data_IF_739995375935
#
_entry.id   IF_739995375935
#
_cell.length_a   1.000
_cell.length_b   1.000
_cell.length_c   1.000
_cell.angle_alpha   90.00
_cell.angle_beta   90.00
_cell.angle_gamma   90.00
#
_symmetry.space_group_name_H-M   'P 1'
#
loop_
_entity.id
_entity.type
_entity.pdbx_description
1 polymer ?
#
# COMPACT_ATOMS: atom_id res chain seq x y z
N UNK A 1 46.68 -64.11 21.97
CA UNK A 1 45.84 -64.08 23.61
C UNK A 1 44.83 -63.45 23.61
N UNK A 2 43.64 -64.05 24.51
CA UNK A 2 42.44 -63.59 23.81
C UNK A 2 42.42 -62.55 25.33
N UNK A 3 41.14 -61.99 25.69
CA UNK A 3 40.22 -61.32 26.77
C UNK A 3 39.45 -60.35 26.92
N UNK A 4 38.64 -61.05 26.69
CA UNK A 4 37.19 -59.48 26.65
C UNK A 4 37.02 -59.43 27.92
N UNK A 5 35.59 -58.56 28.00
CA UNK A 5 34.82 -58.72 29.31
C UNK A 5 33.51 -57.20 29.02
N UNK A 6 32.08 -57.22 28.51
CA UNK A 6 31.34 -57.22 27.91
C UNK A 6 30.60 -55.91 29.22
N UNK A 7 30.48 -55.11 28.70
CA UNK A 7 28.89 -54.50 29.60
C UNK A 7 27.37 -53.74 28.84
N UNK A 8 26.95 -54.32 28.78
CA UNK A 8 25.02 -53.97 28.62
C UNK A 8 24.70 -52.71 28.38
N UNK A 9 24.06 -52.34 27.15
CA UNK A 9 23.08 -51.86 27.63
C UNK A 9 21.77 -52.10 26.11
N UNK A 10 20.98 -52.92 26.31
CA UNK A 10 19.52 -53.27 25.51
C UNK A 10 18.65 -52.17 25.87
N UNK A 11 17.86 -52.13 24.71
CA UNK A 11 16.31 -51.80 24.66
C UNK A 11 15.79 -50.74 24.95
N UNK A 12 14.61 -50.28 24.67
CA UNK A 12 13.49 -50.88 23.06
C UNK A 12 12.57 -49.92 22.69
N UNK A 13 12.22 -50.18 22.18
CA UNK A 13 11.11 -49.57 21.04
C UNK A 13 9.86 -48.62 21.58
N UNK A 14 9.41 -47.57 21.41
CA UNK A 14 8.35 -47.28 21.58
C UNK A 14 7.48 -46.35 20.79
N UNK A 15 6.54 -46.37 19.65
CA UNK A 15 5.72 -45.72 18.91
C UNK A 15 5.50 -43.54 19.70
N UNK A 16 5.48 -43.41 18.84
CA UNK A 16 4.33 -41.63 19.20
C UNK A 16 3.73 -41.82 17.47
N UNK A 17 2.85 -42.47 17.24
CA UNK A 17 1.31 -41.89 16.53
C UNK A 17 1.33 -39.90 16.47
N UNK A 18 1.50 -39.41 15.18
CA UNK A 18 -0.02 -38.36 15.36
C UNK A 18 0.01 -37.69 15.80
N UNK A 19 0.36 -36.37 16.07
CA UNK A 19 -0.78 -35.13 16.23
C UNK A 19 -0.81 -34.21 15.11
N UNK A 20 -0.96 -34.11 13.87
CA UNK A 20 -1.53 -33.64 12.63
C UNK A 20 -1.91 -31.85 13.55
N UNK A 21 -1.13 -30.63 13.19
CA UNK A 21 -1.71 -29.58 12.14
C UNK A 21 -0.89 -28.66 10.77
N UNK A 22 -1.05 -29.65 10.07
CA UNK A 22 -0.73 -28.94 8.98
C UNK A 22 -1.88 -27.54 8.94
N UNK A 23 -1.54 -26.28 9.17
CA UNK A 23 -2.43 -25.47 8.68
C UNK A 23 -2.49 -25.35 7.33
N UNK A 24 -3.36 -26.24 6.60
CA UNK A 24 -3.62 -25.86 4.92
C UNK A 24 -5.14 -25.06 5.51
N UNK A 25 -4.69 -24.25 4.94
CA UNK A 25 -5.79 -22.72 5.05
C UNK A 25 -6.41 -23.45 3.31
N UNK A 26 -7.28 -24.24 4.07
CA UNK A 26 -8.29 -24.77 3.18
C UNK A 26 -8.81 -23.29 2.48
N UNK A 27 -8.69 -22.36 1.48
CA UNK A 27 -9.38 -21.28 0.92
C UNK A 27 -10.42 -22.01 0.29
N UNK A 28 -11.66 -21.51 1.29
CA UNK A 28 -13.23 -22.05 1.12
C UNK A 28 -13.42 -21.23 -0.13
N UNK A 29 -13.37 -21.52 -1.57
CA UNK A 29 -13.99 -20.93 -3.03
C UNK A 29 -15.38 -20.46 -2.55
N UNK A 30 -14.92 -19.35 -2.56
CA UNK A 30 -16.69 -18.24 -2.52
C UNK A 30 -17.72 -18.83 -3.39
N UNK A 31 -18.52 -18.81 -3.42
CA UNK A 31 -19.58 -19.56 -4.23
C UNK A 31 -20.33 -17.99 -4.92
N UNK A 32 -20.44 -18.16 -6.33
CA UNK A 32 -20.94 -17.20 -7.00
C UNK A 32 -21.65 -16.18 -6.24
N UNK A 33 -23.00 -16.44 -6.11
CA UNK A 33 -23.98 -15.62 -5.23
C UNK A 33 -23.71 -14.79 -4.05
N UNK A 34 -22.31 -15.50 -3.48
CA UNK A 34 -21.10 -14.75 -2.35
C UNK A 34 -20.42 -13.64 -3.13
N UNK A 35 -20.06 -13.70 -3.92
CA UNK A 35 -19.86 -12.75 -4.58
C UNK A 35 -20.16 -11.42 -5.37
N UNK A 36 -21.28 -11.81 -5.95
CA UNK A 36 -22.59 -11.37 -6.37
C UNK A 36 -23.13 -10.51 -5.04
N UNK A 37 -23.09 -10.97 -3.92
CA UNK A 37 -23.60 -10.10 -2.79
C UNK A 37 -22.85 -9.16 -2.71
N UNK A 38 -21.36 -9.72 -2.65
CA UNK A 38 -20.16 -8.79 -1.58
C UNK A 38 -20.10 -7.56 -2.80
N UNK A 39 -20.01 -7.76 -4.25
CA UNK A 39 -19.87 -6.87 -4.96
C UNK A 39 -20.98 -5.52 -5.06
N UNK A 40 -22.12 -5.98 -5.00
CA UNK A 40 -23.70 -5.20 -4.53
C UNK A 40 -23.14 -4.08 -3.41
N UNK A 41 -22.75 -4.93 -2.21
CA UNK A 41 -22.71 -4.40 -1.13
C UNK A 41 -21.57 -3.20 -1.31
N UNK A 42 -20.69 -3.28 -1.62
CA UNK A 42 -19.82 -2.54 -2.26
C UNK A 42 -20.20 -1.11 -2.86
N UNK A 43 -20.84 -1.68 -3.97
CA UNK A 43 -21.51 -1.09 -4.96
C UNK A 43 -22.62 -0.07 -4.25
N UNK A 44 -22.98 -0.57 -3.35
CA UNK A 44 -24.30 0.33 -2.65
C UNK A 44 -23.47 0.92 -1.35
N UNK A 45 -22.14 0.70 -0.85
CA UNK A 45 -22.07 1.34 -0.09
C UNK A 45 -21.29 3.03 -0.57
N UNK A 46 -20.52 2.63 -1.91
CA UNK A 46 -20.06 3.67 -2.53
C UNK A 46 -21.35 4.72 -3.00
N UNK A 47 -22.43 3.83 -3.62
CA UNK A 47 -23.80 4.76 -3.93
C UNK A 47 -24.29 5.60 -2.71
N UNK A 48 -24.22 5.12 -1.72
CA UNK A 48 -24.40 6.02 -0.33
C UNK A 48 -23.84 7.08 -0.22
N UNK A 49 -22.27 7.36 -0.56
CA UNK A 49 -21.34 8.11 0.19
C UNK A 49 -20.41 7.37 1.15
N UNK A 50 -18.94 7.22 1.22
CA UNK A 50 -17.73 7.31 1.60
C UNK A 50 -17.68 8.21 2.44
N UNK A 51 -17.32 8.44 3.68
CA UNK A 51 -16.79 9.66 4.17
C UNK A 51 -15.05 9.84 4.44
N UNK A 52 -14.64 9.61 3.61
CA UNK A 52 -12.96 9.60 3.51
C UNK A 52 -12.21 10.51 4.50
N UNK A 53 -13.10 11.49 5.23
CA UNK A 53 -12.39 12.57 5.57
C UNK A 53 -11.10 12.38 7.55
N UNK A 54 -11.86 11.43 7.77
CA UNK A 54 -10.92 10.53 8.90
C UNK A 54 -9.60 10.16 8.27
N UNK A 55 -9.55 9.71 7.29
CA UNK A 55 -8.28 8.87 6.86
C UNK A 55 -7.55 10.23 6.41
N UNK A 56 -7.29 10.88 7.05
CA UNK A 56 -6.24 12.02 6.40
C UNK A 56 -5.77 12.77 7.54
N UNK A 57 -5.69 12.16 8.78
CA UNK A 57 -5.73 12.93 9.97
C UNK A 57 -4.14 12.71 10.22
N UNK A 58 -3.66 10.93 10.14
CA UNK A 58 -2.40 11.02 10.46
C UNK A 58 -1.75 9.69 8.94
N UNK A 59 -0.79 9.17 9.41
CA UNK A 59 -0.01 8.46 8.76
C UNK A 59 -0.62 7.16 8.04
N UNK A 60 -0.90 6.54 9.14
CA UNK A 60 -1.73 5.25 9.34
C UNK A 60 -2.61 5.43 9.48
N UNK A 61 -3.71 6.48 8.89
CA UNK A 61 -5.04 6.50 8.60
C UNK A 61 -4.85 6.90 7.00
N UNK A 62 -3.90 7.38 6.64
CA UNK A 62 -3.41 7.62 5.08
C UNK A 62 -3.25 6.19 4.79
N UNK A 63 -2.78 5.30 5.41
CA UNK A 63 -2.66 3.75 4.97
C UNK A 63 -3.56 2.91 4.47
N UNK A 64 -4.67 3.20 5.75
CA UNK A 64 -5.79 2.87 5.70
C UNK A 64 -6.76 2.87 4.26
N UNK A 65 -6.74 3.90 3.86
CA UNK A 65 -7.43 4.50 2.68
C UNK A 65 -7.20 3.99 1.41
N UNK A 66 -5.24 3.61 1.83
CA UNK A 66 -4.77 2.91 0.36
C UNK A 66 -5.20 1.40 0.35
N UNK A 67 -5.18 0.76 1.44
CA UNK A 67 -5.40 -0.30 2.09
C UNK A 67 -6.95 -1.07 1.26
N UNK A 68 -8.03 -0.09 1.62
CA UNK A 68 -9.29 0.00 0.97
C UNK A 68 -9.66 -0.14 -0.52
N UNK A 69 -7.87 0.93 -1.29
CA UNK A 69 -8.13 0.68 -2.64
C UNK A 69 -7.67 -0.77 -2.57
N UNK A 70 -7.05 -1.27 -2.48
CA UNK A 70 -6.34 -2.50 -2.57
C UNK A 70 -7.39 -3.13 -2.58
N UNK A 71 -7.89 -3.84 -1.58
CA UNK A 71 -9.05 -4.25 -1.33
C UNK A 71 -10.17 -4.23 -2.64
N UNK A 72 -11.11 -3.21 -3.10
CA UNK A 72 -11.61 -2.87 -4.15
C UNK A 72 -10.76 -3.21 -5.49
N UNK A 73 -9.40 -3.17 -5.37
CA UNK A 73 -8.81 -3.66 -6.56
C UNK A 73 -8.63 -4.82 -6.66
N UNK A 74 -8.36 -5.93 -5.14
CA UNK A 74 -8.51 -7.37 -5.43
C UNK A 74 -9.98 -8.15 -6.11
N UNK A 75 -11.27 -7.29 -5.56
CA UNK A 75 -12.09 -7.86 -5.59
C UNK A 75 -13.15 -7.71 -7.12
N UNK A 76 -12.18 -6.67 -7.91
CA UNK A 76 -12.48 -6.16 -9.36
C UNK A 76 -11.66 -6.84 -10.16
N UNK A 77 -10.58 -7.29 -9.59
CA UNK A 77 -9.54 -8.28 -10.41
C UNK A 77 -10.00 -9.86 -10.57
N UNK A 78 -10.99 -10.27 -8.99
CA UNK A 78 -11.13 -11.62 -8.91
C UNK A 78 -12.41 -11.54 -10.14
N UNK A 79 -13.67 -10.35 -9.68
CA UNK A 79 -14.85 -10.23 -10.56
C UNK A 79 -14.38 -10.54 -12.15
N UNK A 80 -13.37 -9.83 -12.87
CA UNK A 80 -12.83 -10.04 -14.34
C UNK A 80 -12.49 -10.97 -14.76
N UNK A 81 -12.02 -12.00 -13.38
CA UNK A 81 -11.20 -13.27 -13.79
C UNK A 81 -12.66 -14.30 -14.20
N UNK A 82 -13.47 -14.24 -13.33
CA UNK A 82 -14.85 -14.95 -13.35
C UNK A 82 -15.45 -15.30 -14.86
N UNK A 83 -15.96 -16.87 -14.71
CA UNK A 83 -16.44 -17.03 -15.74
C UNK A 83 -17.87 -16.66 -15.67
N UNK A 84 -18.11 -16.20 -14.86
CA UNK A 84 -19.63 -15.32 -14.60
C UNK A 84 -19.88 -14.04 -15.42
N UNK A 85 -20.95 -14.13 -16.09
CA UNK A 85 -20.81 -12.59 -16.78
C UNK A 85 -21.39 -11.51 -15.74
N UNK A 86 -22.62 -12.04 -15.27
CA UNK A 86 -23.06 -10.83 -14.03
C UNK A 86 -22.08 -10.56 -13.00
N UNK A 87 -20.94 -11.08 -12.70
CA UNK A 87 -20.05 -11.04 -11.86
C UNK A 87 -19.24 -9.92 -12.56
N UNK A 88 -18.53 -10.35 -13.54
CA UNK A 88 -18.13 -9.53 -14.61
C UNK A 88 -18.17 -8.01 -14.91
N UNK A 89 -19.75 -7.86 -15.12
CA UNK A 89 -20.96 -6.96 -15.42
C UNK A 89 -20.58 -5.76 -13.74
N UNK A 90 -20.32 -6.74 -12.45
CA UNK A 90 -20.71 -5.92 -11.35
C UNK A 90 -18.74 -5.52 -11.44
N UNK A 91 -18.48 -6.37 -11.17
CA UNK A 91 -16.52 -6.28 -11.52
C UNK A 91 -16.23 -4.75 -12.24
N UNK A 92 -16.73 -4.28 -13.54
CA UNK A 92 -16.52 -3.26 -14.78
C UNK A 92 -17.40 -2.29 -13.44
N UNK A 93 -18.80 -2.39 -13.21
CA UNK A 93 -19.64 -1.25 -12.42
C UNK A 93 -18.30 -0.95 -11.22
N UNK A 94 -18.08 -1.79 -10.33
CA UNK A 94 -17.39 -0.98 -9.46
C UNK A 94 -16.29 -0.52 -9.82
N UNK A 95 -15.33 -1.12 -10.68
CA UNK A 95 -14.26 -0.63 -11.07
C UNK A 95 -14.64 0.65 -11.39
N UNK A 96 -15.56 1.22 -12.17
CA UNK A 96 -15.70 2.39 -12.62
C UNK A 96 -16.16 3.75 -11.59
N UNK A 97 -16.52 3.41 -10.38
CA UNK A 97 -16.76 4.25 -9.64
C UNK A 97 -15.54 4.21 -9.06
N UNK A 98 -14.36 3.49 -7.96
CA UNK A 98 -13.68 3.22 -7.58
C UNK A 98 -12.34 4.16 -8.32
N UNK A 99 -12.32 3.77 -9.72
CA UNK A 99 -11.25 5.12 -10.29
C UNK A 99 -12.02 6.65 -10.17
N UNK A 100 -13.45 6.50 -10.00
CA UNK A 100 -13.49 7.92 -9.90
C UNK A 100 -13.45 8.54 -8.40
N UNK A 101 -13.55 7.51 -7.51
CA UNK A 101 -13.17 7.96 -5.99
C UNK A 101 -11.60 7.96 -6.35
N UNK A 102 -10.29 7.47 -6.24
CA UNK A 102 -9.29 7.12 -6.60
C UNK A 102 -8.99 8.79 -7.06
N UNK A 103 -9.38 9.14 -8.10
CA UNK A 103 -9.03 10.40 -8.93
C UNK A 103 -9.49 11.67 -7.81
N UNK A 104 -10.43 11.74 -7.31
CA UNK A 104 -10.99 12.89 -6.56
C UNK A 104 -9.83 12.47 -5.14
N UNK A 105 -9.84 11.46 -4.70
CA UNK A 105 -9.05 11.38 -3.32
C UNK A 105 -7.85 11.41 -3.27
N UNK A 106 -6.89 10.91 -4.71
CA UNK A 106 -4.96 10.57 -4.06
C UNK A 106 -4.65 12.34 -4.21
N UNK A 107 -5.30 13.25 -4.73
CA UNK A 107 -4.94 15.08 -4.45
C UNK A 107 -5.03 15.52 -3.00
N UNK A 108 -5.88 14.71 -2.18
CA UNK A 108 -6.36 15.26 -1.19
C UNK A 108 -5.82 14.16 0.18
N UNK A 109 -5.16 13.29 -0.53
CA UNK A 109 -4.14 11.89 0.39
C UNK A 109 -3.12 12.85 0.45
N UNK A 110 -2.28 13.20 -0.72
CA UNK A 110 -0.91 13.91 -1.19
C UNK A 110 -0.97 15.08 -0.45
N UNK A 111 -1.81 15.72 0.01
CA UNK A 111 -1.78 17.12 0.59
C UNK A 111 -1.88 16.89 2.25
N UNK A 112 -2.49 15.69 2.64
CA UNK A 112 -3.02 15.45 3.96
C UNK A 112 -0.89 14.97 4.41
N UNK A 113 -0.94 13.90 3.68
CA UNK A 113 0.82 13.28 3.80
C UNK A 113 1.83 14.81 4.03
N UNK A 114 1.52 15.26 2.85
CA UNK A 114 2.53 16.67 3.38
C UNK A 114 2.40 17.83 4.09
N UNK A 115 1.26 17.63 4.76
CA UNK A 115 1.63 18.21 5.91
C UNK A 115 1.27 17.90 7.15
N UNK A 116 0.99 16.19 7.39
CA UNK A 116 1.91 15.36 8.33
C UNK A 116 3.14 15.51 8.31
N UNK A 117 3.83 14.91 7.38
CA UNK A 117 5.09 14.88 6.86
C UNK A 117 6.37 16.74 7.30
N UNK A 118 5.26 17.98 6.88
CA UNK A 118 5.86 18.92 7.42
C UNK A 118 5.87 18.93 9.06
N UNK A 119 4.63 18.76 9.41
CA UNK A 119 4.98 19.05 10.95
C UNK A 119 5.82 18.24 11.79
N UNK A 120 6.28 16.66 11.12
CA UNK A 120 7.37 16.03 11.78
C UNK A 120 8.97 16.52 11.57
N UNK A 121 9.28 17.00 10.25
CA UNK A 121 10.21 17.20 9.89
C UNK A 121 10.70 19.01 10.20
N UNK A 122 9.59 19.67 10.89
CA UNK A 122 9.93 20.79 11.19
C UNK A 122 10.73 21.07 12.45
N UNK A 123 11.01 20.29 13.08
CA UNK A 123 12.35 20.20 14.00
C UNK A 123 13.43 19.81 13.48
N UNK A 124 13.22 19.45 12.36
CA UNK A 124 14.95 18.94 11.80
C UNK A 124 15.21 20.36 10.61
N UNK A 125 14.21 21.51 10.54
CA UNK A 125 14.37 22.83 10.21
C UNK A 125 14.12 22.33 8.62
N UNK A 126 13.21 21.58 8.02
CA UNK A 126 12.82 20.96 6.77
C UNK A 126 11.12 21.81 6.33
N UNK A 127 11.12 22.40 5.60
CA UNK A 127 10.01 22.88 5.20
C UNK A 127 9.66 22.16 4.24
N UNK A 128 8.08 21.56 3.86
CA UNK A 128 7.40 20.72 2.87
C UNK A 128 6.39 21.15 1.98
N UNK A 129 6.66 21.37 1.02
CA UNK A 129 5.23 21.58 0.55
C UNK A 129 4.71 20.89 -1.04
N UNK A 130 3.78 20.65 -0.99
CA UNK A 130 2.73 19.79 -2.04
C UNK A 130 1.93 20.89 -3.02
N UNK A 131 2.41 20.51 -4.39
CA UNK A 131 1.77 21.64 -4.97
C UNK A 131 2.07 20.90 -6.58
N UNK A 132 1.79 21.59 -7.66
CA UNK A 132 1.67 21.03 -9.22
C UNK A 132 0.21 20.38 -9.46
N UNK A 133 -0.23 20.23 -10.91
CA UNK A 133 -1.31 19.43 -10.98
C UNK A 133 -1.48 18.13 -10.64
N UNK A 134 -2.54 18.39 -9.84
CA UNK A 134 -3.66 17.69 -8.35
C UNK A 134 -2.70 16.87 -7.45
N UNK A 135 -2.00 17.68 -7.30
CA UNK A 135 -1.03 18.01 -6.39
C UNK A 135 0.29 16.73 -6.19
N UNK A 136 0.79 16.60 -7.38
CA UNK A 136 2.01 15.83 -7.84
C UNK A 136 2.90 15.80 -7.58
N UNK A 137 3.84 16.59 -6.76
CA UNK A 137 4.65 17.56 -6.73
C UNK A 137 4.92 17.24 -5.21
N UNK A 138 5.84 16.73 -4.35
CA UNK A 138 6.27 17.47 -3.16
C UNK A 138 7.70 17.85 -3.34
N UNK A 139 7.97 18.70 -2.21
CA UNK A 139 9.16 19.67 -2.36
C UNK A 139 9.41 19.48 -1.00
N UNK A 140 10.93 19.38 -0.47
CA UNK A 140 11.56 19.81 0.35
C UNK A 140 12.70 20.57 0.72
N UNK A 141 12.24 21.46 1.29
CA UNK A 141 13.40 22.72 1.50
C UNK A 141 14.12 22.62 3.27
N UNK A 142 15.39 22.45 2.77
CA UNK A 142 16.34 22.39 4.00
C UNK A 142 17.99 22.56 4.12
N UNK A 143 18.79 23.16 4.68
CA UNK A 143 20.10 23.08 4.44
C UNK A 143 20.77 21.66 5.23
N UNK A 144 20.24 20.76 5.43
CA UNK A 144 20.76 19.14 5.06
C UNK A 144 20.95 19.03 3.52
N UNK A 145 20.19 19.40 2.70
CA UNK A 145 19.94 19.15 1.63
C UNK A 145 21.15 19.91 0.64
N UNK A 146 22.22 20.60 1.15
CA UNK A 146 23.30 21.34 0.74
C UNK A 146 23.75 19.76 0.27
N UNK A 147 24.03 18.72 1.13
CA UNK A 147 24.45 17.51 0.63
C UNK A 147 23.91 16.51 -0.28
N UNK A 148 24.54 16.04 -1.31
CA UNK A 148 23.75 15.04 -2.14
C UNK A 148 23.25 13.50 -1.53
N UNK A 149 24.23 13.13 -0.28
CA UNK A 149 24.09 11.74 0.88
C UNK A 149 22.68 12.37 0.95
N UNK A 150 22.73 13.21 1.99
CA UNK A 150 20.83 13.09 2.19
C UNK A 150 19.93 13.60 1.58
N UNK A 151 19.83 13.98 0.43
CA UNK A 151 18.94 13.77 -0.93
C UNK A 151 18.34 12.83 -0.78
N UNK A 152 19.89 11.82 -1.16
CA UNK A 152 19.90 10.56 -1.68
C UNK A 152 19.12 9.57 -0.37
N UNK A 153 19.82 9.85 0.48
CA UNK A 153 19.17 8.66 1.58
C UNK A 153 18.15 9.11 1.62
N UNK A 154 17.11 10.35 2.17
CA UNK A 154 15.72 11.06 2.06
C UNK A 154 15.09 10.57 0.76
N UNK A 155 15.33 9.94 -0.15
CA UNK A 155 14.97 10.19 -1.40
C UNK A 155 14.11 8.52 -1.22
N UNK A 156 15.40 7.40 -1.15
CA UNK A 156 15.23 5.54 -0.66
C UNK A 156 14.55 5.50 0.57
N UNK A 157 14.08 6.40 1.55
CA UNK A 157 13.40 6.20 2.41
C UNK A 157 12.01 6.88 2.64
N UNK A 158 11.53 7.67 1.33
CA UNK A 158 10.07 8.35 1.24
C UNK A 158 9.59 7.56 -0.33
N UNK A 159 10.83 7.01 -0.56
CA UNK A 159 9.90 6.42 -2.12
C UNK A 159 9.27 5.97 -2.23
N UNK A 160 9.37 4.68 -1.06
CA UNK A 160 7.82 3.68 -1.19
C UNK A 160 6.83 4.59 -0.93
N UNK A 161 6.66 5.07 0.25
CA UNK A 161 5.60 6.17 0.35
C UNK A 161 4.58 7.28 -0.65
N UNK A 162 6.03 7.78 -1.03
CA UNK A 162 5.68 8.54 -2.02
C UNK A 162 5.05 7.92 -3.74
N UNK A 163 5.00 6.73 -3.64
CA UNK A 163 5.12 5.79 -5.05
C UNK A 163 3.64 5.60 -4.66
N UNK A 164 3.42 4.87 -3.69
CA UNK A 164 1.88 4.56 -2.96
C UNK A 164 0.65 5.82 -2.81
N UNK A 165 0.98 7.21 -2.48
CA UNK A 165 0.47 8.14 -2.73
C UNK A 165 0.83 8.91 -4.15
N UNK A 166 1.04 7.94 -5.30
CA UNK A 166 1.07 8.57 -6.78
C UNK A 166 1.56 10.07 -6.93
N UNK A 167 2.61 10.47 -5.97
CA UNK A 167 3.49 11.11 -6.81
C UNK A 167 3.98 11.69 -7.65
N UNK A 168 4.47 12.35 -8.51
CA UNK A 168 5.28 12.29 -9.70
C UNK A 168 6.44 12.47 -9.88
N UNK A 169 6.70 13.70 -8.70
CA UNK A 169 7.83 14.03 -8.55
C UNK A 169 7.98 14.78 -7.13
N UNK A 170 9.43 14.57 -6.58
CA UNK A 170 10.34 14.81 -5.29
C UNK A 170 11.03 15.74 -5.70
N UNK A 171 11.46 17.08 -5.09
CA UNK A 171 12.30 17.62 -5.07
C UNK A 171 12.95 17.88 -3.50
N UNK A 172 14.24 18.33 -4.03
CA UNK A 172 15.00 18.42 -2.80
C UNK A 172 15.97 19.64 -2.74
N UNK A 173 15.64 20.82 -2.37
CA UNK A 173 16.17 22.19 -2.01
C UNK A 173 17.48 22.67 -0.67
N UNK A 174 18.24 23.02 -1.07
CA UNK A 174 19.12 23.50 0.33
C UNK A 174 18.41 24.59 1.18
N UNK A 175 17.75 26.00 0.15
CA UNK A 175 17.31 27.08 0.63
C UNK A 175 16.13 27.20 -0.57
N UNK A 176 14.82 28.18 -0.16
CA UNK A 176 14.02 28.84 -0.84
C UNK A 176 14.09 28.86 -2.06
N UNK A 177 14.87 29.76 -2.31
CA UNK A 177 15.40 30.49 -3.66
C UNK A 177 16.28 30.23 -4.55
N UNK A 178 16.76 28.48 -4.39
CA UNK A 178 17.47 27.66 -5.21
C UNK A 178 16.79 26.99 -6.17
N UNK A 179 17.56 28.00 -7.84
CA UNK A 179 16.75 27.38 -8.74
C UNK A 179 17.53 26.33 -9.33
N UNK A 180 18.55 25.64 -9.04
CA UNK A 180 19.24 24.76 -9.28
C UNK A 180 18.99 23.51 -7.85
N UNK A 181 17.71 22.91 -8.16
CA UNK A 181 17.62 21.46 -7.54
C UNK A 181 17.71 19.94 -7.72
N UNK A 182 18.10 19.69 -6.64
CA UNK A 182 17.93 18.05 -7.52
C UNK A 182 16.37 17.38 -7.02
N UNK A 183 16.14 16.35 -8.06
CA UNK A 183 14.86 15.90 -8.04
C UNK A 183 14.70 14.88 -8.68
N UNK A 184 13.53 14.02 -8.31
CA UNK A 184 13.78 12.56 -8.71
C UNK A 184 12.16 12.57 -9.28
N UNK A 185 11.85 11.88 -10.61
CA UNK A 185 10.85 11.57 -11.02
C UNK A 185 10.22 10.07 -10.68
N UNK A 186 9.38 9.88 -10.20
CA UNK A 186 8.96 9.34 -9.69
C UNK A 186 7.80 8.14 -10.35
N UNK A 187 8.17 6.73 -10.57
CA UNK A 187 6.96 6.07 -12.01
C UNK A 187 6.36 5.10 -11.48
N UNK A 188 5.06 6.45 -10.93
CA UNK A 188 3.81 6.05 -10.10
C UNK A 188 2.74 5.97 -10.81
N UNK A 189 1.61 4.95 -10.92
CA UNK A 189 0.22 4.88 -11.74
C UNK A 189 -0.46 6.39 -11.57
N UNK A 190 -1.14 6.49 -12.57
CA UNK A 190 -1.98 7.44 -12.60
C UNK A 190 -3.43 7.76 -11.90
N UNK A 191 -4.13 8.49 -11.28
CA UNK A 191 -5.33 8.38 -10.12
C UNK A 191 -6.06 7.60 -10.51
N UNK A 192 -6.78 7.40 -12.04
CA UNK A 192 -7.55 6.37 -12.47
C UNK A 192 -7.31 5.01 -13.13
N UNK A 193 -6.22 5.03 -12.76
CA UNK A 193 -5.71 3.56 -12.55
C UNK A 193 -5.87 2.30 -11.82
N UNK A 194 -6.90 1.65 -11.32
CA UNK A 194 -6.72 0.66 -10.14
C UNK A 194 -5.42 0.39 -9.47
N UNK A 195 -5.46 0.35 -8.03
CA UNK A 195 -4.38 0.28 -7.17
C UNK A 195 -4.01 -1.68 -7.51
N UNK A 196 -2.78 -1.88 -8.69
CA UNK A 196 -2.59 -3.19 -8.48
C UNK A 196 -1.52 -3.43 -7.02
N UNK A 197 -1.91 -4.59 -6.58
CA UNK A 197 -0.95 -5.40 -5.31
C UNK A 197 -0.04 -6.18 -6.27
N UNK A 198 1.04 -5.55 -6.05
CA UNK A 198 2.57 -6.12 -6.02
C UNK A 198 2.75 -7.07 -4.88
#
# INVERSE_FOLDING_TARGET
MAFGSDDDKKEEETGVESTDKIISTTEKKQTDVEIKEQLGREISSIDKGIDFTSYKESIESIQLELVLFQVWAKKINEAKSSNNNDIKELGEKLETKVKKIQVSEFPKLRKAYGKIVAKKLWVENIEVEVFGNNSKTIQFTGGIFANNKNKQETQETLSEMLNFLRFKKANYKWYEYDDEYTYYDLDSKNDNEIVELN
#
